data_IF_470209350820
#
_entry.id   IF_470209350820
#
_cell.length_a   1.000
_cell.length_b   1.000
_cell.length_c   1.000
_cell.angle_alpha   90.00
_cell.angle_beta   90.00
_cell.angle_gamma   90.00
#
_symmetry.space_group_name_H-M   'P 1'
#
loop_
_entity.id
_entity.type
_entity.pdbx_description
1 polymer ?
#
# COMPACT_ATOMS: atom_id res chain seq x y z
N UNK A 1 25.72 4.91 -7.32
CA UNK A 1 25.32 4.78 -5.78
C UNK A 1 24.46 4.80 -5.37
N UNK A 2 24.43 3.60 -4.61
CA UNK A 2 22.70 3.16 -3.95
C UNK A 2 23.13 4.10 -2.58
N UNK A 3 21.54 4.76 -2.00
CA UNK A 3 21.63 5.06 -0.91
C UNK A 3 20.23 4.34 0.11
N UNK A 4 20.30 4.01 1.35
CA UNK A 4 19.69 3.72 2.01
C UNK A 4 19.40 4.26 3.11
N UNK A 5 17.86 4.76 3.08
CA UNK A 5 17.39 5.94 4.30
C UNK A 5 16.65 4.63 5.27
N UNK A 6 16.77 4.55 6.50
CA UNK A 6 16.59 3.37 7.45
C UNK A 6 16.36 3.57 8.48
N UNK A 7 15.25 3.22 9.15
CA UNK A 7 14.78 4.25 10.93
C UNK A 7 15.17 3.30 11.70
N UNK A 8 16.29 3.59 12.63
CA UNK A 8 16.97 3.08 13.44
C UNK A 8 16.19 2.71 14.99
N UNK A 9 14.76 3.02 14.65
CA UNK A 9 14.35 3.57 16.17
C UNK A 9 12.93 2.21 15.67
N UNK A 10 12.06 3.37 16.16
CA UNK A 10 10.28 2.37 16.31
C UNK A 10 9.42 3.27 15.54
N UNK A 11 10.01 3.97 14.27
CA UNK A 11 8.98 5.00 13.57
C UNK A 11 9.55 6.31 13.80
N UNK A 12 8.34 7.04 12.71
CA UNK A 12 8.74 8.55 13.15
C UNK A 12 10.04 9.52 13.35
N UNK A 13 11.30 8.98 13.00
CA UNK A 13 12.37 9.26 12.73
C UNK A 13 12.84 10.72 12.03
N UNK A 14 11.70 10.84 10.91
CA UNK A 14 11.84 11.96 10.08
C UNK A 14 12.58 11.24 8.85
N UNK A 15 12.16 9.99 8.42
CA UNK A 15 12.83 9.59 7.62
C UNK A 15 12.46 10.45 6.45
N UNK A 16 11.32 10.58 5.88
CA UNK A 16 10.55 11.26 4.91
C UNK A 16 11.00 12.69 4.77
N UNK A 17 11.37 13.22 5.82
CA UNK A 17 11.90 14.39 5.57
C UNK A 17 13.31 14.05 4.79
N UNK A 18 14.29 13.32 5.36
CA UNK A 18 15.73 13.78 5.30
C UNK A 18 15.39 12.60 3.50
N UNK A 19 14.54 12.00 3.03
CA UNK A 19 14.41 11.72 1.67
C UNK A 19 13.92 12.46 0.73
N UNK A 20 13.16 13.23 1.08
CA UNK A 20 13.02 14.54 0.64
C UNK A 20 14.14 15.36 0.40
N UNK A 21 14.90 15.74 1.57
CA UNK A 21 15.79 16.43 1.08
C UNK A 21 17.25 16.02 0.42
N UNK A 22 17.52 14.84 0.45
CA UNK A 22 18.37 13.96 -0.42
C UNK A 22 17.82 13.82 -2.06
N UNK A 23 16.51 13.98 -2.53
CA UNK A 23 15.49 14.12 -3.44
C UNK A 23 16.56 15.18 -4.43
N UNK A 24 17.14 16.40 -3.92
CA UNK A 24 17.42 17.29 -4.84
C UNK A 24 18.70 16.43 -5.38
N UNK A 25 19.58 15.70 -5.05
CA UNK A 25 20.59 15.15 -5.60
C UNK A 25 20.52 13.56 -6.19
N UNK A 26 19.33 13.46 -6.41
CA UNK A 26 19.14 11.95 -6.74
C UNK A 26 17.71 11.95 -7.87
N UNK A 27 18.12 11.15 -8.81
CA UNK A 27 17.13 10.77 -10.05
C UNK A 27 15.82 10.27 -9.28
N UNK A 28 16.32 8.71 -9.34
CA UNK A 28 15.64 7.39 -9.19
C UNK A 28 15.19 7.30 -7.34
N UNK A 29 13.73 7.27 -7.23
CA UNK A 29 13.50 6.97 -5.67
C UNK A 29 12.75 5.63 -5.62
N UNK A 30 13.21 4.80 -4.45
CA UNK A 30 12.31 3.25 -4.23
C UNK A 30 12.41 3.37 -3.19
N UNK A 31 10.56 2.93 -3.27
CA UNK A 31 10.29 2.26 -2.13
C UNK A 31 9.94 0.68 -2.02
N UNK A 32 10.96 -0.08 -0.69
CA UNK A 32 11.18 -1.04 -0.79
C UNK A 32 10.27 -2.20 -0.12
N UNK A 33 9.61 -1.61 1.19
CA UNK A 33 8.82 -2.26 1.92
C UNK A 33 7.74 -1.63 2.78
N UNK A 34 6.82 -1.88 3.43
CA UNK A 34 6.12 -1.00 4.18
C UNK A 34 4.98 -1.24 3.01
N UNK A 35 3.31 -0.23 4.27
CA UNK A 35 2.26 0.05 3.42
C UNK A 35 1.67 1.39 3.78
N UNK A 36 1.00 1.61 3.70
CA UNK A 36 0.30 2.76 4.23
C UNK A 36 0.42 2.93 6.04
N UNK A 37 1.39 2.86 6.34
CA UNK A 37 1.58 2.58 8.37
C UNK A 37 2.00 4.22 8.60
N UNK A 38 2.58 4.74 7.97
CA UNK A 38 3.40 5.94 7.79
C UNK A 38 3.17 6.88 7.36
N UNK A 39 2.97 8.11 7.51
CA UNK A 39 3.00 9.39 6.68
C UNK A 39 3.77 10.46 7.11
N UNK A 40 4.69 10.69 5.68
CA UNK A 40 5.54 11.94 5.57
C UNK A 40 4.68 12.93 5.14
N UNK A 41 4.40 14.38 6.01
CA UNK A 41 3.79 15.72 5.44
C UNK A 41 5.05 16.14 4.78
N UNK A 42 4.55 17.09 4.10
CA UNK A 42 5.49 17.96 2.84
C UNK A 42 4.49 18.93 2.87
N UNK A 43 4.76 20.20 3.16
CA UNK A 43 4.34 21.98 2.88
C UNK A 43 4.88 22.42 1.29
N UNK A 44 3.87 22.51 0.37
CA UNK A 44 4.19 22.60 -1.07
C UNK A 44 3.12 23.87 -1.27
N UNK A 45 3.27 25.33 -1.60
CA UNK A 45 2.99 26.10 -2.48
C UNK A 45 1.69 26.41 -1.11
N UNK A 46 2.13 26.51 0.18
CA UNK A 46 0.89 26.44 1.36
C UNK A 46 -0.03 25.13 1.35
N UNK A 47 0.15 24.22 0.67
CA UNK A 47 -0.59 23.30 0.95
C UNK A 47 -0.03 21.88 1.31
N UNK A 48 -0.58 20.67 2.67
CA UNK A 48 0.09 20.05 2.96
C UNK A 48 -0.20 18.48 2.52
N UNK A 49 0.60 18.11 1.60
CA UNK A 49 0.69 16.58 1.32
C UNK A 49 1.28 15.93 2.20
N UNK A 50 0.32 14.60 1.79
CA UNK A 50 0.59 13.53 2.98
C UNK A 50 0.91 12.13 2.27
N UNK A 51 2.18 11.74 2.38
CA UNK A 51 2.69 10.75 1.47
C UNK A 51 2.87 9.57 2.72
N UNK A 52 2.11 8.13 2.28
CA UNK A 52 1.98 7.34 2.60
C UNK A 52 2.18 6.22 1.85
N UNK A 53 1.90 6.44 0.76
CA UNK A 53 2.75 5.29 -0.54
C UNK A 53 3.60 5.43 -1.43
N UNK A 54 3.64 6.56 -2.13
CA UNK A 54 4.62 7.20 -2.75
C UNK A 54 5.86 7.60 -1.86
N UNK A 55 7.14 7.28 -2.41
CA UNK A 55 8.28 8.16 -1.94
C UNK A 55 8.10 9.62 -1.89
N UNK A 56 8.32 10.20 -0.52
CA UNK A 56 7.67 11.26 -0.22
C UNK A 56 8.54 12.50 -0.66
N UNK A 57 8.31 12.73 -2.00
CA UNK A 57 9.56 13.42 -2.46
C UNK A 57 8.04 14.83 -3.74
N UNK A 58 8.12 16.35 -3.61
CA UNK A 58 7.69 17.11 -4.33
C UNK A 58 8.21 17.51 -5.68
N UNK A 59 9.36 16.93 -5.88
CA UNK A 59 10.26 17.66 -7.18
C UNK A 59 10.33 16.21 -8.25
N UNK A 60 10.12 16.43 -9.32
CA UNK A 60 9.98 15.76 -10.37
C UNK A 60 11.07 14.94 -10.50
N UNK A 61 10.73 13.15 -10.12
CA UNK A 61 11.55 12.24 -10.10
C UNK A 61 10.93 11.22 -11.03
N UNK A 62 11.95 9.90 -10.96
CA UNK A 62 11.43 8.40 -11.29
C UNK A 62 10.85 7.76 -10.15
N UNK A 63 10.03 7.78 -9.24
CA UNK A 63 9.30 7.60 -8.39
C UNK A 63 8.94 5.83 -8.84
N UNK A 64 9.86 4.96 -7.97
CA UNK A 64 9.64 3.47 -8.02
C UNK A 64 8.57 2.58 -6.57
N UNK A 65 7.65 2.29 -6.67
CA UNK A 65 6.86 0.90 -5.47
C UNK A 65 7.54 -0.22 -5.61
N UNK A 66 8.30 -0.98 -5.58
CA UNK A 66 8.54 -2.24 -5.41
C UNK A 66 7.71 -3.03 -4.80
N UNK A 67 7.81 -4.35 -5.35
CA UNK A 67 6.50 -5.69 -4.81
C UNK A 67 7.21 -5.86 -3.46
N UNK A 68 7.83 -5.36 -2.81
CA UNK A 68 7.97 -5.58 -1.13
C UNK A 68 6.96 -4.72 -0.20
N UNK A 69 6.34 -3.88 -0.96
CA UNK A 69 5.69 -2.63 -0.79
C UNK A 69 4.15 -3.75 -0.64
N UNK A 70 3.15 -3.05 0.38
CA UNK A 70 2.03 -3.41 1.09
C UNK A 70 0.86 -2.07 0.20
N UNK A 71 0.40 -2.26 -1.14
CA UNK A 71 -0.69 -1.11 -1.51
C UNK A 71 -2.12 -0.89 -0.71
N UNK A 72 -2.83 -0.01 -0.64
CA UNK A 72 -3.91 0.50 -0.66
C UNK A 72 -4.26 1.31 -1.62
N UNK A 73 -4.78 0.96 -2.81
CA UNK A 73 -5.25 1.58 -4.41
C UNK A 73 -6.01 2.85 -3.96
N UNK A 74 -6.70 2.86 -3.34
CA UNK A 74 -7.25 3.96 -2.82
C UNK A 74 -6.80 5.58 -2.57
N UNK A 75 -5.54 4.94 -0.93
CA UNK A 75 -4.77 5.57 -0.70
C UNK A 75 -3.40 6.29 -1.95
N UNK A 76 -2.99 5.35 -2.43
CA UNK A 76 -2.48 5.48 -3.88
C UNK A 76 -2.64 6.41 -5.27
N UNK A 77 -4.06 5.79 -5.16
CA UNK A 77 -4.31 6.45 -6.58
C UNK A 77 -4.85 8.47 -6.19
N UNK A 78 -5.35 8.58 -4.65
CA UNK A 78 -5.16 9.63 -4.15
C UNK A 78 -4.20 10.54 -4.21
N UNK A 79 -3.13 9.93 -3.84
CA UNK A 79 -1.29 10.54 -3.75
C UNK A 79 -1.03 10.78 -5.02
N UNK A 80 -1.55 10.36 -6.32
CA UNK A 80 -1.16 10.06 -7.21
C UNK A 80 -1.77 11.35 -7.84
N UNK A 81 -3.26 11.95 -8.12
CA UNK A 81 -3.86 12.55 -7.98
C UNK A 81 -3.57 13.81 -7.49
N UNK A 82 -3.65 13.56 -6.49
CA UNK A 82 -2.96 14.85 -5.60
C UNK A 82 -1.54 15.57 -6.16
N UNK A 83 -1.04 14.63 -6.76
CA UNK A 83 0.62 15.02 -7.67
C UNK A 83 0.29 15.64 -8.64
N UNK A 84 -0.59 15.50 -9.44
CA UNK A 84 -1.38 15.84 -11.18
C UNK A 84 -1.77 17.15 -10.65
N UNK A 85 -2.53 17.24 -9.75
CA UNK A 85 -3.26 18.21 -9.12
C UNK A 85 -2.60 20.07 -8.78
N UNK A 86 -1.21 19.88 -8.69
CA UNK A 86 -0.29 20.46 -8.19
C UNK A 86 1.20 20.57 -9.23
N UNK A 87 0.85 19.79 -10.54
CA UNK A 87 1.53 20.07 -11.55
C UNK A 87 2.83 19.65 -11.61
N UNK A 88 3.18 18.46 -10.38
CA UNK A 88 4.74 17.91 -10.07
C UNK A 88 4.22 16.57 -11.11
N UNK A 89 5.56 16.35 -12.34
CA UNK A 89 5.37 15.50 -13.50
C UNK A 89 6.58 14.50 -13.10
N UNK A 90 6.35 13.89 -11.87
CA UNK A 90 7.00 12.70 -11.55
C UNK A 90 6.84 11.69 -12.50
N UNK A 91 7.61 10.44 -12.91
CA UNK A 91 7.34 9.50 -13.27
C UNK A 91 6.64 8.35 -12.32
N UNK A 92 6.43 7.70 -12.13
CA UNK A 92 5.71 6.30 -11.28
C UNK A 92 5.83 5.09 -12.02
N UNK A 93 6.59 4.39 -10.92
CA UNK A 93 6.54 2.82 -11.64
C UNK A 93 5.75 2.18 -10.07
N UNK A 94 5.21 1.32 -10.74
CA UNK A 94 4.50 0.48 -9.59
C UNK A 94 4.73 -0.96 -10.03
N UNK A 95 5.28 -1.96 -9.05
CA UNK A 95 5.25 -3.24 -9.76
C UNK A 95 3.64 -3.94 -9.34
N UNK A 96 3.52 -4.40 -10.01
CA UNK A 96 2.02 -5.18 -10.42
C UNK A 96 1.87 -5.97 -9.15
N UNK A 97 3.21 -6.88 -8.87
CA UNK A 97 3.59 -7.81 -8.06
C UNK A 97 2.88 -7.65 -6.32
N UNK A 98 2.90 -6.09 -6.54
CA UNK A 98 2.56 -5.73 -5.00
C UNK A 98 1.35 -6.25 -4.15
N UNK A 99 1.63 -6.56 -3.29
CA UNK A 99 0.50 -7.54 -2.67
C UNK A 99 -0.27 -6.18 -2.12
N UNK A 100 -2.08 -6.10 -2.48
CA UNK A 100 -2.88 -5.29 -2.19
C UNK A 100 -3.76 -5.93 -0.43
N UNK A 101 -3.22 -4.32 0.57
CA UNK A 101 -4.11 -4.07 1.65
C UNK A 101 -5.33 -3.67 1.44
N UNK A 102 -6.54 -4.92 1.94
CA UNK A 102 -7.70 -4.85 1.95
C UNK A 102 -8.82 -4.77 3.15
N UNK A 103 -9.74 -3.76 2.57
CA UNK A 103 -10.62 -3.52 3.48
C UNK A 103 -11.26 -4.75 4.95
N UNK A 104 -11.38 -5.85 3.94
CA UNK A 104 -11.22 -7.19 4.82
C UNK A 104 -10.03 -7.45 6.11
N UNK A 105 -8.56 -6.81 5.89
CA UNK A 105 -7.37 -6.99 6.59
C UNK A 105 -8.18 -6.67 7.61
N UNK A 106 -8.52 -4.98 7.43
CA UNK A 106 -8.98 -3.69 8.63
C UNK A 106 -9.90 -4.51 9.48
N UNK A 107 -10.67 -5.35 8.77
CA UNK A 107 -12.15 -6.09 9.87
C UNK A 107 -11.33 -6.90 10.11
N UNK A 108 -10.33 -8.09 10.17
CA UNK A 108 -9.90 -9.29 10.69
C UNK A 108 -9.05 -8.49 11.91
N UNK A 109 -8.22 -7.21 11.09
CA UNK A 109 -7.59 -7.50 12.88
C UNK A 109 -8.47 -6.19 13.89
N UNK A 110 -9.36 -5.52 13.61
CA UNK A 110 -10.27 -5.14 14.63
C UNK A 110 -10.83 -6.31 15.13
N UNK A 111 -11.46 -7.13 14.84
CA UNK A 111 -11.65 -8.65 15.47
C UNK A 111 -10.93 -9.04 16.52
N UNK A 112 -9.62 -9.53 15.70
CA UNK A 112 -8.48 -9.83 16.65
C UNK A 112 -8.10 -9.27 17.79
N UNK A 113 -7.71 -7.74 17.43
CA UNK A 113 -7.12 -6.81 18.60
C UNK A 113 -8.13 -7.01 19.84
N UNK A 114 -9.46 -7.05 19.09
CA UNK A 114 -10.98 -6.62 20.24
C UNK A 114 -10.77 -7.97 20.96
N UNK A 115 -10.52 -9.28 20.34
CA UNK A 115 -10.72 -10.87 20.87
C UNK A 115 -9.31 -10.83 21.73
N UNK A 116 -8.59 -9.65 21.97
CA UNK A 116 -7.54 -10.36 22.88
C UNK A 116 -7.39 -9.59 24.36
N UNK A 117 -8.42 -8.77 24.20
CA UNK A 117 -8.54 -7.70 25.01
C UNK A 117 -7.27 -6.69 25.89
N UNK A 118 -6.87 -7.22 27.31
CA UNK A 118 -5.31 -6.42 27.89
C UNK A 118 -4.45 -7.09 26.58
N UNK A 119 -3.99 -7.84 25.80
CA UNK A 119 -3.27 -8.31 25.28
C UNK A 119 -3.48 -8.08 24.00
N UNK A 120 -4.00 -7.11 23.78
CA UNK A 120 -3.77 -5.65 22.44
C UNK A 120 -2.45 -5.46 22.15
N UNK A 121 -1.77 -4.92 20.54
CA UNK A 121 -0.40 -5.07 20.26
C UNK A 121 -0.39 -3.00 20.10
N UNK A 122 -1.93 -2.81 19.71
CA UNK A 122 -1.91 -1.11 19.69
C UNK A 122 -1.95 -0.81 18.23
N UNK A 123 -2.20 -2.04 17.50
CA UNK A 123 -1.97 -1.65 15.82
C UNK A 123 -3.17 -0.56 15.29
N UNK A 124 -2.15 0.13 14.50
CA UNK A 124 -2.88 0.91 13.48
C UNK A 124 -4.24 0.38 12.82
N UNK A 125 -5.03 -0.37 12.60
CA UNK A 125 -5.89 -0.38 11.88
C UNK A 125 -6.29 -0.33 10.75
N UNK A 126 -5.22 -0.64 10.03
CA UNK A 126 -5.16 -0.38 8.93
C UNK A 126 -5.37 -2.20 7.97
N UNK A 127 -5.15 -3.22 8.74
CA UNK A 127 -5.22 -4.68 8.18
C UNK A 127 -3.90 -4.67 7.94
N UNK A 128 -2.48 -4.17 7.97
CA UNK A 128 -1.30 -4.34 7.56
C UNK A 128 -0.36 -6.09 7.70
N UNK A 129 -0.81 -5.80 9.08
CA UNK A 129 -0.62 -7.27 9.51
C UNK A 129 -1.16 -8.69 8.91
N UNK A 130 -1.90 -8.44 8.61
CA UNK A 130 -2.93 -9.95 7.92
C UNK A 130 -2.64 -9.59 6.63
N UNK A 131 -2.50 -8.95 5.64
CA UNK A 131 -2.58 -8.54 4.71
C UNK A 131 -0.67 -9.10 4.49
N UNK A 132 0.15 -8.86 5.42
CA UNK A 132 1.41 -10.12 5.24
C UNK A 132 1.61 -11.23 5.71
N UNK A 133 0.75 -11.56 6.42
CA UNK A 133 -0.42 -13.15 6.78
C UNK A 133 -0.85 -14.01 5.35
N UNK A 134 -1.55 -12.73 5.03
CA UNK A 134 -1.94 -13.63 3.26
C UNK A 134 -0.92 -13.60 2.46
N UNK A 135 0.21 -12.48 1.91
CA UNK A 135 1.11 -12.36 1.52
C UNK A 135 1.80 -13.81 1.42
N UNK A 136 2.23 -14.16 2.94
CA UNK A 136 3.09 -15.37 3.58
C UNK A 136 2.74 -17.06 3.00
N UNK A 137 1.31 -16.57 3.40
CA UNK A 137 0.28 -18.25 3.30
C UNK A 137 0.38 -18.13 1.50
N UNK A 138 0.73 -17.15 0.71
CA UNK A 138 0.24 -17.47 -0.50
C UNK A 138 -1.35 -16.96 -1.17
N UNK A 139 -1.57 -16.94 -0.50
CA UNK A 139 -3.55 -16.64 -0.65
C UNK A 139 -3.47 -14.85 -0.87
N UNK A 140 -2.65 -13.65 -0.70
CA UNK A 140 -2.88 -12.52 -0.78
C UNK A 140 -3.14 -12.51 -2.20
N UNK A 141 -4.10 -10.63 -2.63
CA UNK A 141 -4.44 -10.48 -3.58
C UNK A 141 -3.14 -9.46 -4.22
N UNK A 142 -2.45 -9.62 -5.36
CA UNK A 142 -1.81 -8.13 -5.68
C UNK A 142 -2.36 -7.38 -6.96
N UNK A 143 -1.67 -6.54 -6.87
CA UNK A 143 -2.01 -5.14 -8.16
C UNK A 143 -2.23 -5.94 -9.14
N UNK A 144 -1.90 -6.83 -9.83
CA UNK A 144 -2.05 -7.58 -11.32
C UNK A 144 -3.17 -8.74 -11.73
N UNK A 145 -3.91 -8.76 -9.82
CA UNK A 145 -4.93 -9.52 -10.32
C UNK A 145 -5.78 -8.60 -10.57
N UNK A 146 -6.25 -7.25 -9.92
CA UNK A 146 -6.99 -6.39 -10.05
C UNK A 146 -7.65 -6.49 -11.48
N UNK A 147 -6.64 -5.71 -12.72
CA UNK A 147 -6.86 -6.05 -13.97
C UNK A 147 -7.53 -7.32 -14.41
N UNK A 148 -7.70 -8.32 -13.78
CA UNK A 148 -8.55 -9.88 -14.65
C UNK A 148 -9.61 -9.96 -13.35
N UNK A 149 -11.26 -9.51 -14.02
CA UNK A 149 -11.80 -9.75 -12.68
C UNK A 149 -11.86 -11.01 -12.34
N UNK A 150 -12.16 -12.31 -13.32
CA UNK A 150 -11.86 -13.32 -13.01
C UNK A 150 -11.67 -14.23 -12.60
N UNK A 151 -9.80 -13.57 -12.13
CA UNK A 151 -8.81 -14.38 -11.49
C UNK A 151 -8.98 -13.46 -9.99
N UNK A 152 -9.23 -12.12 -10.10
CA UNK A 152 -9.85 -11.70 -8.83
C UNK A 152 -11.08 -12.06 -8.24
N UNK A 153 -11.95 -12.34 -9.03
CA UNK A 153 -13.14 -13.08 -7.44
C UNK A 153 -12.80 -14.32 -7.57
N UNK A 154 -11.91 -14.88 -8.48
CA UNK A 154 -11.57 -16.60 -7.73
C UNK A 154 -10.94 -16.42 -6.80
N UNK A 155 -9.87 -15.69 -6.62
CA UNK A 155 -9.07 -15.54 -5.23
C UNK A 155 -9.54 -14.85 -4.48
N UNK A 156 -9.94 -13.84 -4.46
CA UNK A 156 -11.03 -13.04 -3.54
C UNK A 156 -11.89 -13.86 -2.64
N UNK A 157 -12.58 -14.52 -3.80
CA UNK A 157 -13.76 -15.45 -2.93
C UNK A 157 -13.34 -16.56 -1.84
N UNK A 158 -11.84 -16.98 -2.17
CA UNK A 158 -11.35 -18.42 -1.36
C UNK A 158 -10.77 -16.96 -0.18
N UNK A 159 -10.34 -16.09 -0.59
CA UNK A 159 -9.43 -15.58 0.77
C UNK A 159 -10.53 -14.81 1.75
N UNK A 160 -11.84 -14.45 0.76
CA UNK A 160 -12.49 -13.93 1.78
C UNK A 160 -14.04 -15.20 2.75
N UNK A 161 -13.89 -16.63 2.30
CA UNK A 161 -14.42 -17.42 2.74
C UNK A 161 -13.52 -17.73 4.10
N UNK A 162 -12.17 -17.95 4.64
CA UNK A 162 -11.28 -18.32 5.20
C UNK A 162 -11.31 -16.97 5.93
N UNK A 163 -11.08 -15.63 5.92
CA UNK A 163 -11.07 -14.18 6.73
C UNK A 163 -12.60 -14.30 7.44
N UNK A 164 -13.59 -14.38 6.62
CA UNK A 164 -14.84 -14.56 7.24
C UNK A 164 -14.64 -15.35 8.06
N UNK A 165 -14.81 -16.54 8.13
CA UNK A 165 -15.47 -17.26 9.19
C UNK A 165 -14.02 -17.15 10.57
N UNK A 166 -12.43 -17.07 10.35
CA UNK A 166 -11.60 -16.07 11.00
C UNK A 166 -12.62 -14.94 12.00
N UNK A 167 -12.82 -13.94 11.11
CA UNK A 167 -13.45 -12.96 12.34
C UNK A 167 -14.59 -13.05 13.05
N UNK A 168 -15.40 -14.06 12.26
CA UNK A 168 -16.83 -14.56 13.04
C UNK A 168 -16.77 -15.72 13.76
N UNK A 169 -16.32 -16.46 13.76
CA UNK A 169 -16.14 -17.99 14.37
C UNK A 169 -14.76 -18.27 15.37
N UNK A 170 -13.39 -17.48 14.86
CA UNK A 170 -12.56 -16.96 16.30
C UNK A 170 -12.51 -16.22 17.52
N UNK A 171 -12.85 -15.05 16.27
CA UNK A 171 -12.69 -13.34 16.71
C UNK A 171 -14.23 -13.09 17.09
N UNK A 172 -14.86 -13.88 16.68
CA UNK A 172 -16.41 -13.39 17.55
C UNK A 172 -16.71 -11.96 16.90
N UNK A 173 -16.15 -11.72 15.99
CA UNK A 173 -16.19 -9.97 15.49
C UNK A 173 -17.58 -9.69 14.23
N UNK A 174 -17.41 -8.95 13.23
CA UNK A 174 -18.41 -8.59 12.44
C UNK A 174 -18.01 -8.38 11.26
N UNK A 175 -17.96 -8.70 10.36
CA UNK A 175 -17.74 -8.22 8.64
C UNK A 175 -18.91 -7.64 7.84
N UNK A 176 -19.14 -6.94 8.04
CA UNK A 176 -20.10 -5.76 7.63
C UNK A 176 -19.54 -5.49 6.05
N UNK A 177 -18.67 -5.63 5.43
CA UNK A 177 -18.50 -5.25 4.30
C UNK A 177 -19.14 -6.25 2.94
N UNK A 178 -19.49 -5.27 2.13
CA UNK A 178 -19.90 -6.48 0.61
C UNK A 178 -19.57 -6.78 -0.49
N UNK A 179 -19.20 -7.56 -0.73
CA UNK A 179 -18.51 -8.52 -1.67
C UNK A 179 -18.64 -7.93 -2.93
N UNK A 180 -19.10 -7.54 -3.34
CA UNK A 180 -19.47 -7.34 -4.69
C UNK A 180 -19.42 -5.85 -4.78
N UNK A 181 -19.25 -4.60 -3.75
CA UNK A 181 -18.91 -3.15 -4.23
C UNK A 181 -17.70 -3.51 -3.33
N UNK A 182 -16.60 -4.11 -2.44
CA UNK A 182 -15.04 -4.88 -2.56
C UNK A 182 -14.55 -4.67 -4.16
N UNK A 183 -15.05 -6.14 -4.97
CA UNK A 183 -15.28 -6.06 -6.60
C UNK A 183 -14.67 -5.08 -7.29
N UNK A 184 -16.22 -4.23 -6.80
CA UNK A 184 -16.36 -2.93 -7.87
C UNK A 184 -14.97 -1.86 -7.63
N UNK A 185 -15.04 -1.44 -6.17
CA UNK A 185 -14.02 -0.73 -5.95
C UNK A 185 -12.18 -1.77 -6.52
N UNK A 186 -12.05 -2.30 -5.87
CA UNK A 186 -10.67 -3.05 -6.87
C UNK A 186 -10.72 -2.75 -8.18
N UNK A 187 -11.71 -3.29 -8.53
CA UNK A 187 -11.31 -3.23 -10.47
C UNK A 187 -11.42 -1.68 -11.11
N UNK A 188 -11.94 -0.63 -9.98
CA UNK A 188 -11.58 0.60 -10.61
C UNK A 188 -10.19 1.05 -10.37
N UNK A 189 -9.81 0.92 -9.40
CA UNK A 189 -8.26 0.98 -8.97
C UNK A 189 -7.34 0.04 -9.68
N UNK A 190 -7.41 -1.05 -10.25
CA UNK A 190 -6.94 -1.46 -10.86
C UNK A 190 -6.66 -0.99 -12.47
N UNK A 191 -8.06 -0.41 -12.79
CA UNK A 191 -7.68 0.41 -14.27
C UNK A 191 -7.43 1.64 -14.45
N UNK A 192 -7.13 2.16 -12.97
CA UNK A 192 -6.81 3.57 -12.84
C UNK A 192 -5.39 3.41 -12.70
N UNK A 193 -4.42 2.52 -11.93
CA UNK A 193 -3.15 2.35 -11.34
C UNK A 193 -2.62 1.49 -12.55
N UNK A 194 -3.18 0.61 -13.29
CA UNK A 194 -2.42 -0.38 -14.39
C UNK A 194 -1.87 0.46 -15.38
N UNK A 195 -1.71 2.04 -15.82
CA UNK A 195 -0.37 2.75 -16.23
C UNK A 195 0.43 2.96 -16.26
N UNK A 196 0.73 3.31 -15.21
CA UNK A 196 1.73 2.85 -13.63
C UNK A 196 2.33 1.84 -13.66
N UNK A 197 2.06 0.55 -13.84
CA UNK A 197 2.55 -0.49 -13.90
C UNK A 197 4.00 -0.98 -14.83
N UNK A 198 4.86 -1.19 -13.95
CA UNK A 198 6.21 -1.17 -14.13
C UNK A 198 6.81 -2.46 -13.36
N UNK A 199 7.26 -4.02 -14.13
CA UNK A 199 8.15 -5.11 -13.57
C UNK A 199 9.52 -4.03 -12.72
N UNK A 200 9.68 -3.45 -11.57
CA UNK A 200 10.50 -2.41 -10.95
C UNK A 200 12.05 -3.36 -11.43
N UNK A 201 11.95 -4.44 -11.13
CA UNK A 201 13.50 -5.44 -11.46
C UNK A 201 13.96 -5.04 -12.64
N UNK A 202 12.75 -5.14 -13.99
CA UNK A 202 13.25 -4.86 -15.23
C UNK A 202 14.08 -3.50 -15.61
N UNK A 203 13.16 -2.73 -14.96
CA UNK A 203 13.61 -1.58 -15.11
C UNK A 203 15.44 -0.98 -14.27
N UNK A 204 15.19 -1.72 -12.92
CA UNK A 204 16.41 -1.18 -12.50
C UNK A 204 17.86 -1.91 -12.90
N UNK A 205 17.70 -2.85 -14.15
CA UNK A 205 18.93 -3.46 -14.83
C UNK A 205 19.40 -2.63 -15.92
N UNK A 206 19.12 -1.23 -16.51
CA UNK A 206 19.26 -0.69 -17.20
C UNK A 206 20.10 0.63 -17.02
N UNK A 207 20.32 0.59 -15.71
CA UNK A 207 21.16 2.08 -15.17
C UNK A 207 22.78 1.14 -14.65
#
# INVERSE_FOLDING_TARGET
MFNAVVGLQFGDEGKGKFVDYLSSHIEHIARFNGGANAGHSVQYKGMRLAFSQLPATIRNKNLYICQGALISPEILYREIESLKELCIDSTIHIDPRCHVVLSLHAELNRASENFKGDKKIGSVGKGIGACFEDKSNRHGIRLIDLINEKVLRSKLTFLWDIRDRQIKKVFEGKNDLIYEEIIKELLFYGEKLSPYFSFTNEKFLHF
#
